data_IF_719464197838
#
_entry.id   IF_719464197838
#
_cell.length_a   1.000
_cell.length_b   1.000
_cell.length_c   1.000
_cell.angle_alpha   90.00
_cell.angle_beta   90.00
_cell.angle_gamma   90.00
#
_symmetry.space_group_name_H-M   'P 1'
#
loop_
_entity.id
_entity.type
_entity.pdbx_description
1 polymer ?
#
# COMPACT_ATOMS: atom_id res chain seq x y z
N UNK A 1 -3.98 -48.51 12.62
CA UNK A 1 -3.09 -47.55 11.82
C UNK A 1 -3.20 -46.74 12.61
N UNK A 2 -2.89 -45.92 13.21
CA UNK A 2 -2.48 -44.36 13.86
C UNK A 2 -2.72 -43.43 12.69
N UNK A 3 -3.44 -42.82 12.14
CA UNK A 3 -3.29 -41.68 11.90
C UNK A 3 -2.29 -40.44 12.40
N UNK A 4 -1.72 -40.58 11.85
CA UNK A 4 -0.86 -39.06 12.51
C UNK A 4 -0.63 -37.42 11.80
N UNK A 5 -1.44 -36.76 12.85
CA UNK A 5 -2.25 -35.77 12.57
C UNK A 5 -0.76 -34.99 11.84
N UNK A 6 -1.64 -33.92 10.60
CA UNK A 6 -0.31 -33.21 10.19
C UNK A 6 0.22 -32.31 10.99
N UNK A 7 2.27 -32.37 11.03
CA UNK A 7 2.62 -31.57 11.89
C UNK A 7 2.80 -29.78 11.21
N UNK A 8 1.52 -29.53 11.02
CA UNK A 8 1.40 -28.12 10.23
C UNK A 8 0.57 -27.20 11.56
N UNK A 9 1.17 -26.22 11.66
CA UNK A 9 0.50 -25.28 12.89
C UNK A 9 -1.62 -24.96 12.13
N UNK A 10 -2.02 -25.77 12.56
CA UNK A 10 -3.37 -25.73 12.38
C UNK A 10 -4.37 -23.75 12.81
N UNK A 11 -3.17 -23.32 13.83
CA UNK A 11 -3.63 -21.99 13.87
C UNK A 11 -2.95 -20.87 13.36
N UNK A 12 -3.07 -19.39 12.73
CA UNK A 12 -1.91 -18.56 12.47
C UNK A 12 -1.07 -18.17 13.73
N UNK A 13 -0.21 -18.67 13.33
CA UNK A 13 0.84 -18.03 14.42
C UNK A 13 0.90 -16.70 14.86
N UNK A 14 0.69 -17.14 16.27
CA UNK A 14 0.05 -15.74 17.30
C UNK A 14 1.58 -14.26 16.69
N UNK A 15 0.97 -13.82 16.42
CA UNK A 15 2.11 -12.38 15.85
C UNK A 15 2.68 -12.19 17.35
N UNK A 16 4.08 -12.09 17.14
CA UNK A 16 4.89 -11.91 18.29
C UNK A 16 5.32 -10.14 17.93
N UNK A 17 5.54 -9.49 18.73
CA UNK A 17 4.73 -9.33 20.09
C UNK A 17 3.41 -9.88 20.27
N UNK A 18 2.67 -10.15 21.59
CA UNK A 18 1.52 -10.67 21.44
C UNK A 18 0.48 -9.22 21.78
N UNK A 19 -0.15 -9.28 21.20
CA UNK A 19 -1.43 -8.23 21.09
C UNK A 19 -1.87 -7.99 22.61
N UNK A 20 -1.63 -6.35 23.07
CA UNK A 20 -2.43 -6.52 24.34
C UNK A 20 -3.60 -6.72 24.73
N UNK A 21 -4.01 -7.43 25.88
CA UNK A 21 -4.78 -8.26 26.39
C UNK A 21 -6.08 -6.77 26.07
N UNK A 22 -7.21 -7.23 25.15
CA UNK A 22 -8.09 -6.41 24.69
C UNK A 22 -8.90 -5.56 25.75
N UNK A 23 -8.92 -5.76 27.35
CA UNK A 23 -9.00 -4.86 28.55
C UNK A 23 -8.16 -3.60 28.81
N UNK A 24 -6.86 -3.93 28.06
CA UNK A 24 -5.74 -2.79 28.05
C UNK A 24 -5.84 -1.90 26.99
N UNK A 25 -6.56 -2.42 25.81
CA UNK A 25 -7.00 -1.59 24.73
C UNK A 25 -7.86 -0.30 25.09
N UNK A 26 -7.05 0.62 25.27
CA UNK A 26 -7.79 1.95 25.23
C UNK A 26 -8.93 2.40 24.26
N UNK A 27 -10.14 2.04 24.81
CA UNK A 27 -11.20 2.14 24.03
C UNK A 27 -11.81 3.31 23.08
N UNK A 28 -10.60 4.27 23.90
CA UNK A 28 -10.69 6.23 23.34
C UNK A 28 -11.33 6.03 21.84
N UNK A 29 -10.24 5.24 21.23
CA UNK A 29 -10.79 5.61 19.35
C UNK A 29 -11.81 5.46 19.21
N UNK A 30 -12.72 4.54 19.68
CA UNK A 30 -13.95 3.92 19.82
C UNK A 30 -15.17 5.42 19.83
N UNK A 31 -14.97 5.89 21.02
CA UNK A 31 -15.42 6.96 21.17
C UNK A 31 -15.44 8.25 20.33
N UNK A 32 -14.45 8.43 20.10
CA UNK A 32 -13.77 9.94 19.27
C UNK A 32 -14.84 9.39 17.84
N UNK A 33 -14.53 7.93 17.57
CA UNK A 33 -15.07 7.89 16.11
C UNK A 33 -16.53 7.94 15.97
N UNK A 34 -17.54 7.78 17.42
CA UNK A 34 -18.76 7.98 17.15
C UNK A 34 -19.35 9.15 17.42
N UNK A 35 -18.32 9.75 18.36
CA UNK A 35 -18.55 11.33 18.58
C UNK A 35 -18.93 12.24 16.66
N UNK A 36 -17.04 11.79 16.11
CA UNK A 36 -17.24 12.65 15.07
C UNK A 36 -17.96 11.96 14.04
N UNK A 37 -18.24 10.88 13.85
CA UNK A 37 -19.42 10.39 12.77
C UNK A 37 -20.83 10.81 13.49
N UNK A 38 -21.23 11.03 14.77
CA UNK A 38 -22.68 11.78 14.98
C UNK A 38 -22.52 12.78 14.57
N UNK A 39 -21.50 13.94 15.13
CA UNK A 39 -21.39 15.29 14.87
C UNK A 39 -21.36 15.43 13.61
N UNK A 40 -20.69 14.65 13.06
CA UNK A 40 -20.55 15.38 11.32
C UNK A 40 -21.73 15.07 10.27
N UNK A 41 -22.46 14.22 10.49
CA UNK A 41 -23.79 13.84 10.40
C UNK A 41 -25.05 14.87 10.66
N UNK A 42 -24.59 15.09 12.06
CA UNK A 42 -25.70 16.63 12.53
C UNK A 42 -25.24 17.84 11.91
N UNK A 43 -24.48 18.15 11.77
CA UNK A 43 -23.52 19.42 10.65
C UNK A 43 -24.12 19.44 9.23
N UNK A 44 -24.05 17.84 9.13
CA UNK A 44 -24.47 17.57 7.58
C UNK A 44 -26.05 17.96 7.13
N UNK A 45 -26.58 17.07 8.02
CA UNK A 45 -28.24 17.99 8.27
C UNK A 45 -28.64 19.19 8.78
N UNK A 46 -27.90 20.02 9.13
CA UNK A 46 -27.89 20.98 8.99
C UNK A 46 -27.50 21.92 7.92
N UNK A 47 -26.68 21.80 7.46
CA UNK A 47 -26.13 22.54 6.38
C UNK A 47 -27.06 22.33 5.22
N UNK A 48 -27.11 21.26 4.86
CA UNK A 48 -28.23 20.57 3.97
C UNK A 48 -29.81 21.36 3.89
N UNK A 49 -30.11 21.58 5.18
CA UNK A 49 -31.57 22.34 5.58
C UNK A 49 -31.29 23.72 4.91
N UNK A 50 -30.01 24.15 5.56
CA UNK A 50 -29.75 25.49 5.42
C UNK A 50 -29.28 25.94 3.59
N UNK A 51 -28.90 24.85 3.23
CA UNK A 51 -29.07 24.93 1.61
C UNK A 51 -30.07 25.10 0.90
N UNK A 52 -31.19 24.45 1.44
CA UNK A 52 -32.42 24.25 0.20
C UNK A 52 -33.30 25.06 1.19
N UNK A 53 -33.78 25.26 2.60
CA UNK A 53 -34.62 25.69 2.72
C UNK A 53 -35.15 27.25 2.55
N UNK A 54 -36.31 27.79 1.79
CA UNK A 54 -36.46 29.03 1.81
C UNK A 54 -36.00 30.23 2.88
N UNK A 55 -35.98 31.12 2.30
CA UNK A 55 -35.64 32.72 3.55
C UNK A 55 -36.59 32.48 4.69
N UNK A 56 -37.84 32.49 4.43
CA UNK A 56 -39.32 32.54 4.92
C UNK A 56 -39.06 31.58 6.94
N UNK A 57 -38.50 30.73 6.37
CA UNK A 57 -38.21 29.41 7.67
C UNK A 57 -36.90 29.81 8.11
N UNK A 58 -35.84 30.12 7.66
CA UNK A 58 -34.79 30.79 8.40
C UNK A 58 -35.36 31.85 9.31
N UNK A 59 -35.61 32.46 8.59
CA UNK A 59 -35.78 34.30 9.63
C UNK A 59 -37.10 33.77 10.35
N UNK A 60 -37.91 33.01 10.27
CA UNK A 60 -38.91 32.57 11.18
C UNK A 60 -37.90 31.39 12.26
N UNK A 61 -37.25 30.51 12.15
CA UNK A 61 -36.36 30.15 13.08
C UNK A 61 -35.65 31.44 14.04
N UNK A 62 -35.84 33.01 13.86
CA UNK A 62 -34.85 34.03 14.55
C UNK A 62 -33.53 34.00 13.42
N UNK A 63 -32.96 33.67 12.72
CA UNK A 63 -32.02 33.28 11.94
C UNK A 63 -31.90 34.46 10.58
N UNK A 64 -31.58 36.27 11.63
CA UNK A 64 -31.77 37.08 10.67
C UNK A 64 -30.52 37.50 9.71
N UNK A 65 -29.26 36.73 10.14
CA UNK A 65 -27.72 36.91 9.44
C UNK A 65 -27.52 35.35 9.38
N UNK A 66 -26.73 35.36 8.27
CA UNK A 66 -26.40 33.65 7.67
C UNK A 66 -25.58 33.92 6.44
N UNK A 67 -24.21 32.90 6.05
CA UNK A 67 -23.56 33.67 4.78
C UNK A 67 -24.50 33.61 3.43
N UNK A 68 -23.68 34.23 2.24
CA UNK A 68 -24.18 33.71 1.13
C UNK A 68 -24.80 32.72 1.01
N UNK A 69 -25.81 32.24 -0.10
CA UNK A 69 -25.82 30.77 -0.24
C UNK A 69 -25.36 30.28 -1.36
N UNK A 70 -24.18 30.95 -1.67
CA UNK A 70 -23.26 30.26 -2.73
C UNK A 70 -22.23 29.63 -2.05
N UNK A 71 -22.27 30.00 -1.33
CA UNK A 71 -21.08 29.22 -0.04
C UNK A 71 -21.48 27.61 0.09
N UNK A 72 -23.31 27.14 -0.28
CA UNK A 72 -23.35 26.17 -0.21
C UNK A 72 -22.59 25.10 -1.86
N UNK A 73 -22.84 25.65 -2.61
CA UNK A 73 -22.14 25.06 -4.54
C UNK A 73 -20.23 25.49 -4.27
N UNK A 74 -20.13 26.58 -3.58
CA UNK A 74 -18.48 26.72 -3.66
C UNK A 74 -18.07 25.36 -2.61
N UNK A 75 -18.50 24.84 -1.15
CA UNK A 75 -18.15 24.42 -0.30
C UNK A 75 -17.62 22.63 -0.94
N UNK A 76 -19.08 22.58 -2.05
CA UNK A 76 -18.55 21.25 -2.32
C UNK A 76 -18.18 21.15 -3.61
N UNK A 77 -17.56 22.12 -4.51
CA UNK A 77 -17.20 22.35 -5.89
C UNK A 77 -15.31 22.46 -5.43
N UNK A 78 -15.30 23.54 -4.57
CA UNK A 78 -13.59 23.54 -4.05
C UNK A 78 -13.18 22.60 -3.04
N UNK A 79 -13.59 21.19 -2.59
CA UNK A 79 -13.54 20.20 -2.08
C UNK A 79 -13.05 19.44 -2.60
N UNK A 80 -13.85 19.20 -4.01
CA UNK A 80 -13.38 18.20 -5.13
C UNK A 80 -12.17 18.88 -6.05
N UNK A 81 -12.24 19.98 -5.73
CA UNK A 81 -10.38 20.51 -6.81
C UNK A 81 -9.33 20.25 -5.33
N UNK A 82 -10.00 20.52 -4.33
CA UNK A 82 -8.40 20.10 -3.37
C UNK A 82 -8.41 18.71 -3.63
N UNK A 83 -9.53 17.87 -2.97
CA UNK A 83 -8.40 16.47 -3.34
C UNK A 83 -8.07 15.98 -4.63
N UNK A 84 -8.80 16.54 -6.07
CA UNK A 84 -8.31 16.39 -7.28
C UNK A 84 -6.34 16.68 -7.22
N UNK A 85 -6.20 18.02 -6.48
CA UNK A 85 -4.79 18.41 -6.14
C UNK A 85 -4.38 17.49 -5.03
N UNK A 86 -4.65 17.42 -4.65
CA UNK A 86 -3.92 16.10 -3.51
C UNK A 86 -3.37 15.08 -3.84
N UNK A 87 -4.16 14.14 -5.05
CA UNK A 87 -3.77 13.26 -5.75
C UNK A 87 -2.34 13.90 -6.81
N UNK A 88 -2.54 14.84 -7.67
CA UNK A 88 -1.84 15.28 -8.38
C UNK A 88 -0.14 15.62 -7.81
N UNK A 89 -0.87 16.24 -6.61
CA UNK A 89 0.68 16.77 -5.80
C UNK A 89 1.39 15.55 -5.43
N UNK A 90 1.02 14.34 -4.59
CA UNK A 90 0.86 12.99 -3.94
C UNK A 90 1.61 12.36 -5.77
N UNK A 91 1.36 12.46 -6.79
CA UNK A 91 1.64 12.01 -7.98
C UNK A 91 3.25 12.51 -8.18
N UNK A 92 3.21 13.74 -8.81
CA UNK A 92 3.96 14.89 -8.38
C UNK A 92 5.41 14.27 -7.68
N UNK A 93 4.84 14.35 -6.05
CA UNK A 93 6.02 13.76 -5.08
C UNK A 93 6.27 12.32 -5.96
N UNK A 94 5.48 11.48 -5.61
CA UNK A 94 5.89 10.12 -6.24
C UNK A 94 6.83 9.97 -7.03
N UNK A 95 6.84 10.68 -8.88
CA UNK A 95 7.86 10.83 -9.71
C UNK A 95 8.58 11.85 -9.49
N UNK A 96 8.99 12.60 -8.45
CA UNK A 96 9.92 13.33 -8.28
C UNK A 96 10.88 12.48 -6.82
N UNK A 97 10.36 11.85 -6.44
CA UNK A 97 10.99 10.57 -5.44
C UNK A 97 11.37 9.07 -6.31
N UNK A 98 11.16 9.07 -7.68
CA UNK A 98 11.19 7.75 -7.75
C UNK A 98 13.09 8.01 -8.84
N UNK A 99 14.03 6.94 -8.55
CA UNK A 99 15.41 7.31 -9.06
C UNK A 99 15.07 7.20 -10.59
N UNK A 100 15.93 7.82 -11.27
CA UNK A 100 15.95 7.03 -13.05
C UNK A 100 16.44 5.83 -13.12
N UNK A 101 15.24 5.69 -14.07
CA UNK A 101 15.29 4.47 -14.65
C UNK A 101 16.09 3.40 -15.04
N UNK A 102 17.56 3.96 -15.15
CA UNK A 102 18.98 3.04 -15.23
C UNK A 102 19.55 2.69 -14.14
N UNK A 103 19.00 3.15 -12.66
CA UNK A 103 19.42 3.15 -11.22
C UNK A 103 18.85 1.79 -10.92
N UNK A 104 19.96 0.89 -10.52
CA UNK A 104 19.47 -0.19 -10.11
C UNK A 104 18.65 0.04 -8.91
N UNK A 105 18.73 1.18 -8.01
CA UNK A 105 18.02 1.63 -6.82
C UNK A 105 16.00 1.37 -7.29
N UNK A 106 15.96 1.24 -8.29
CA UNK A 106 14.71 1.02 -8.73
C UNK A 106 14.36 -0.49 -8.93
N UNK A 107 14.94 -1.43 -8.47
CA UNK A 107 14.49 -2.44 -8.77
C UNK A 107 15.26 -3.35 -7.75
N UNK A 108 16.24 -3.37 -6.38
CA UNK A 108 16.83 -3.25 -5.75
C UNK A 108 16.86 -1.99 -4.35
N UNK A 109 16.49 -2.95 -3.09
CA UNK A 109 16.90 -1.75 -2.06
C UNK A 109 17.79 -2.30 -1.12
N UNK A 110 17.68 -1.57 0.26
CA UNK A 110 18.66 -2.25 0.69
C UNK A 110 18.38 -3.02 1.91
N UNK A 111 17.20 -3.95 1.58
CA UNK A 111 17.12 -5.05 1.71
C UNK A 111 16.79 -6.18 1.26
N UNK A 112 16.95 -5.95 -0.31
CA UNK A 112 17.29 -7.59 -1.01
C UNK A 112 18.45 -8.13 -0.16
N UNK A 113 18.37 -9.58 -0.45
CA UNK A 113 18.94 -10.52 0.08
C UNK A 113 19.94 -11.03 -1.15
N UNK A 114 20.90 -10.61 -1.07
CA UNK A 114 21.97 -11.00 -2.33
C UNK A 114 23.60 -11.51 -1.90
N UNK A 115 23.45 -11.97 -2.49
CA UNK A 115 24.39 -12.79 -2.32
C UNK A 115 25.89 -11.93 -1.82
N UNK A 116 27.51 -11.99 -1.65
CA UNK A 116 28.23 -11.40 -1.53
C UNK A 116 28.74 -10.92 -2.57
N UNK A 117 29.24 -10.23 -3.47
CA UNK A 117 30.06 -9.58 -4.30
C UNK A 117 31.43 -10.36 -4.19
N UNK A 118 32.03 -10.38 -3.53
CA UNK A 118 33.35 -10.90 -3.28
C UNK A 118 33.44 -12.68 -2.93
N UNK A 119 33.57 -13.55 -4.28
CA UNK A 119 33.56 -14.89 -3.98
C UNK A 119 33.39 -15.75 -5.49
N UNK A 120 33.04 -17.17 -4.88
CA UNK A 120 32.75 -17.96 -5.64
C UNK A 120 30.87 -17.60 -5.88
N UNK A 121 30.43 -17.66 -7.02
CA UNK A 121 29.30 -17.47 -7.27
C UNK A 121 28.19 -18.53 -6.82
N UNK A 122 27.88 -17.91 -5.08
CA UNK A 122 26.56 -18.74 -3.98
C UNK A 122 25.46 -19.24 -5.17
N UNK A 123 25.19 -19.06 -5.76
CA UNK A 123 23.65 -19.24 -7.01
C UNK A 123 24.41 -20.86 -7.57
N UNK A 124 25.64 -20.93 -7.54
CA UNK A 124 26.43 -22.49 -8.51
C UNK A 124 26.43 -22.98 -7.11
N UNK A 125 27.06 -22.93 -6.14
CA UNK A 125 27.36 -23.68 -4.93
C UNK A 125 25.98 -24.54 -4.68
N UNK A 126 24.91 -23.56 -4.89
CA UNK A 126 23.85 -24.08 -3.95
C UNK A 126 22.87 -25.19 -5.66
N UNK A 127 23.69 -25.14 -6.63
CA UNK A 127 22.85 -25.97 -7.59
C UNK A 127 23.44 -27.69 -7.13
N UNK A 128 23.73 -27.81 -5.91
CA UNK A 128 24.56 -28.91 -5.93
C UNK A 128 23.68 -29.81 -5.42
N UNK A 129 23.18 -31.09 -5.33
CA UNK A 129 22.01 -32.27 -5.25
C UNK A 129 21.88 -32.10 -3.60
N UNK A 130 22.53 -32.00 -3.04
CA UNK A 130 22.92 -32.36 -1.49
C UNK A 130 23.40 -31.30 -0.64
N UNK A 131 23.28 -29.79 -1.42
CA UNK A 131 23.14 -28.78 -0.64
C UNK A 131 21.95 -28.06 -0.26
N UNK A 132 22.09 -27.38 0.83
CA UNK A 132 20.51 -27.02 1.28
C UNK A 132 20.89 -25.60 1.45
N UNK A 133 20.21 -24.68 0.19
CA UNK A 133 20.66 -23.64 -0.07
C UNK A 133 20.27 -21.90 1.15
N UNK A 134 20.77 -21.47 1.22
CA UNK A 134 20.56 -20.28 2.13
C UNK A 134 19.40 -19.80 1.07
N UNK A 135 18.58 -18.59 1.95
CA UNK A 135 17.87 -17.91 0.57
C UNK A 135 17.75 -16.39 0.34
N UNK A 136 18.40 -16.94 -0.85
CA UNK A 136 18.68 -15.17 -1.57
C UNK A 136 17.56 -14.55 -2.80
N UNK A 137 17.58 -13.74 -2.74
CA UNK A 137 17.28 -12.91 -3.99
C UNK A 137 17.75 -13.20 -5.32
N UNK A 138 17.58 -13.73 -6.52
CA UNK A 138 17.87 -13.67 -8.02
C UNK A 138 17.28 -12.88 -8.67
N UNK A 139 18.55 -12.41 -8.97
CA UNK A 139 18.07 -10.91 -9.99
C UNK A 139 17.73 -11.21 -11.36
N UNK A 140 15.94 -10.78 -11.81
CA UNK A 140 16.07 -11.11 -12.66
C UNK A 140 16.32 -10.95 -14.32
N UNK A 141 17.45 -10.42 -13.92
CA UNK A 141 18.31 -10.37 -15.32
C UNK A 141 18.85 -11.95 -15.40
N UNK A 142 18.93 -12.54 -14.53
CA UNK A 142 19.71 -13.85 -14.19
C UNK A 142 18.85 -15.21 -14.94
N UNK A 143 17.76 -14.37 -13.88
CA UNK A 143 16.91 -15.68 -14.52
C UNK A 143 15.61 -15.47 -15.63
N UNK A 144 15.90 -14.36 -16.47
CA UNK A 144 15.71 -14.16 -17.53
C UNK A 144 16.68 -15.01 -18.69
N UNK A 145 18.16 -14.47 -18.12
CA UNK A 145 18.99 -15.18 -18.71
C UNK A 145 18.98 -16.79 -18.87
N UNK A 146 18.48 -17.66 -17.94
CA UNK A 146 18.35 -18.74 -17.84
C UNK A 146 17.43 -19.63 -18.41
N UNK A 147 16.78 -18.73 -17.87
CA UNK A 147 15.07 -19.05 -18.61
C UNK A 147 14.78 -18.76 -20.08
N UNK A 148 15.21 -17.87 -20.94
CA UNK A 148 15.29 -17.31 -22.23
C UNK A 148 16.19 -17.52 -22.69
N UNK A 149 17.31 -17.21 -22.08
CA UNK A 149 19.15 -17.34 -22.61
C UNK A 149 18.68 -18.40 -24.07
N UNK A 150 18.63 -17.88 -25.39
CA UNK A 150 18.73 -18.76 -26.14
C UNK A 150 19.23 -19.42 -26.11
N UNK A 151 19.98 -21.07 -26.20
CA UNK A 151 20.93 -21.93 -26.32
C UNK A 151 21.48 -21.51 -27.86
N UNK A 152 22.93 -21.00 -27.91
CA UNK A 152 23.25 -21.07 -29.35
C UNK A 152 23.76 -22.06 -29.69
N UNK A 153 22.93 -22.81 -30.84
CA UNK A 153 23.29 -23.63 -31.31
C UNK A 153 24.58 -23.72 -31.84
N UNK A 154 25.87 -24.52 -31.47
CA UNK A 154 26.93 -24.91 -32.33
C UNK A 154 26.42 -25.54 -33.46
N UNK A 155 25.98 -25.52 -34.29
CA UNK A 155 25.67 -25.86 -35.60
C UNK A 155 26.31 -25.63 -36.80
N UNK A 156 27.60 -26.44 -37.18
CA UNK A 156 28.22 -25.97 -38.83
C UNK A 156 30.19 -25.22 -38.36
N UNK A 157 31.05 -26.48 -38.17
CA UNK A 157 32.21 -26.28 -38.62
C UNK A 157 32.20 -27.41 -39.05
N UNK A 158 31.55 -28.10 -40.30
CA UNK A 158 32.30 -29.02 -40.74
C UNK A 158 33.59 -28.56 -41.26
N UNK A 159 34.60 -29.61 -41.13
CA UNK A 159 35.69 -29.50 -42.14
C UNK A 159 36.06 -30.62 -42.62
N UNK A 160 36.94 -30.69 -43.81
CA UNK A 160 36.63 -30.75 -44.85
C UNK A 160 36.19 -32.17 -45.67
#
# INVERSE_FOLDING_TARGET
>A
MVEKDPTSPVSPLAQFPPLPPTESRSRAPEFYGFVAWTSTYLLFCVYVLWALLPDEYIIGLGVTWYPNREWAILLPAYSMVLVLLTYFTYFALALAATPPFSDISTITDSRAHLPPITGLNSYFDHARPNAVPEMYDIPIGLVNRVIYGSRRNHAGKETP
#
